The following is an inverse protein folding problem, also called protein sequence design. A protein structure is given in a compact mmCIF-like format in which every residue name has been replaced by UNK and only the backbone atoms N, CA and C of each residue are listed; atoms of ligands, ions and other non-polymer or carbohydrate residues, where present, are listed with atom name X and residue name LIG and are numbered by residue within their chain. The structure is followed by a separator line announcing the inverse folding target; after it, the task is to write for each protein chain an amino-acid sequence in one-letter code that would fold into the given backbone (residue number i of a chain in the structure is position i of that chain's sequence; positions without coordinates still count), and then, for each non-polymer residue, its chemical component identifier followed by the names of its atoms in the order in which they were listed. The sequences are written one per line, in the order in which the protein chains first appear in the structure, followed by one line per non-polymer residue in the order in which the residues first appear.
data_IF_521059098041
#
_entry.id   IF_521059098041
#
_cell.length_a   1.000
_cell.length_b   1.000
_cell.length_c   1.000
_cell.angle_alpha   90.00
_cell.angle_beta   90.00
_cell.angle_gamma   90.00
#
_symmetry.space_group_name_H-M   'P 1'
#
loop_
_entity.id
_entity.type
_entity.pdbx_description
1 polymer ?
#
# COMPACT_ATOMS: atom_id res chain seq x y z
N UNK A 1 15.42 10.55 -14.59
CA UNK A 1 15.29 11.39 -13.11
C UNK A 1 16.30 12.56 -12.85
N UNK A 2 17.71 12.68 -13.09
CA UNK A 2 18.61 13.76 -12.98
C UNK A 2 18.01 15.09 -14.00
N UNK A 3 17.70 14.78 -14.87
CA UNK A 3 17.26 15.23 -15.98
C UNK A 3 15.97 16.17 -15.62
N UNK A 4 14.94 15.65 -15.03
CA UNK A 4 13.71 16.56 -14.50
C UNK A 4 13.78 17.15 -12.95
N UNK A 5 14.55 17.39 -12.39
CA UNK A 5 15.07 17.66 -11.18
C UNK A 5 16.19 19.19 -11.91
N UNK A 6 17.30 19.27 -12.66
CA UNK A 6 17.93 19.94 -13.25
C UNK A 6 17.14 20.89 -14.35
N UNK A 7 15.83 20.21 -14.58
CA UNK A 7 15.15 20.75 -15.30
C UNK A 7 14.11 21.72 -14.68
N UNK A 8 13.71 21.30 -13.42
CA UNK A 8 13.20 21.99 -12.53
C UNK A 8 14.06 23.27 -12.23
N UNK A 9 15.53 23.31 -12.02
CA UNK A 9 15.73 24.00 -11.60
C UNK A 9 16.69 25.35 -12.83
N UNK A 10 16.78 24.65 -14.16
CA UNK A 10 17.00 25.39 -14.85
C UNK A 10 16.51 26.40 -14.95
N UNK A 11 16.97 28.02 -15.56
CA UNK A 11 16.61 29.11 -15.79
C UNK A 11 16.77 29.54 -17.40
N UNK A 12 17.79 28.73 -18.13
CA UNK A 12 17.78 28.84 -19.20
C UNK A 12 19.46 30.03 -19.15
N UNK A 13 20.30 29.37 -20.33
CA UNK A 13 21.78 30.57 -20.24
C UNK A 13 21.48 31.62 -20.35
N UNK A 14 22.02 32.92 -19.95
CA UNK A 14 22.45 33.96 -20.16
C UNK A 14 22.27 34.61 -21.84
N UNK A 15 21.47 35.61 -22.12
CA UNK A 15 21.04 36.01 -23.54
C UNK A 15 20.33 34.73 -24.78
N UNK A 16 19.88 33.56 -23.87
CA UNK A 16 19.05 32.79 -24.52
C UNK A 16 17.64 33.13 -24.46
N UNK A 17 17.01 33.23 -25.53
CA UNK A 17 14.77 33.72 -25.26
C UNK A 17 14.65 33.04 -24.13
N UNK A 18 13.57 33.48 -23.53
CA UNK A 18 13.39 33.23 -22.28
C UNK A 18 12.14 32.18 -22.91
N UNK A 19 12.34 30.78 -22.79
CA UNK A 19 11.31 29.61 -23.29
C UNK A 19 12.15 27.80 -22.87
N UNK A 20 11.13 27.41 -23.34
CA UNK A 20 11.26 26.27 -22.60
C UNK A 20 12.32 25.44 -23.06
N UNK A 21 12.67 25.87 -24.47
CA UNK A 21 14.38 25.35 -25.17
C UNK A 21 15.33 25.71 -24.62
N UNK A 22 15.60 26.95 -24.01
CA UNK A 22 16.36 27.52 -23.20
C UNK A 22 17.11 26.84 -21.92
N UNK A 23 16.25 26.27 -21.60
CA UNK A 23 15.85 25.68 -20.25
C UNK A 23 16.39 23.63 -20.35
N UNK A 24 16.09 23.68 -22.00
CA UNK A 24 16.66 22.17 -22.05
C UNK A 24 17.95 22.37 -22.44
N UNK A 25 18.37 23.08 -22.88
CA UNK A 25 19.45 23.64 -23.27
C UNK A 25 20.36 23.35 -21.85
N UNK A 26 20.29 23.97 -21.26
CA UNK A 26 20.81 24.44 -20.12
C UNK A 26 20.93 23.04 -18.98
N UNK A 27 19.97 22.30 -18.90
CA UNK A 27 20.04 21.12 -18.37
C UNK A 27 20.85 20.03 -19.40
N UNK A 28 20.67 19.48 -20.04
CA UNK A 28 21.52 19.04 -21.02
C UNK A 28 23.02 19.26 -20.86
N UNK A 29 23.67 20.25 -20.86
CA UNK A 29 24.74 20.92 -20.55
C UNK A 29 25.21 20.26 -19.41
N UNK A 30 24.16 20.98 -18.12
CA UNK A 30 24.62 20.51 -16.45
C UNK A 30 24.44 18.71 -16.24
N UNK A 31 23.75 18.05 -16.83
CA UNK A 31 23.71 16.51 -17.06
C UNK A 31 25.19 16.10 -17.68
N UNK A 32 25.68 16.85 -19.06
CA UNK A 32 26.61 16.71 -19.61
C UNK A 32 28.19 16.88 -18.46
N UNK A 33 28.30 18.00 -17.84
CA UNK A 33 28.76 18.63 -17.41
C UNK A 33 28.68 17.41 -16.10
N UNK A 34 27.96 17.44 -15.30
CA UNK A 34 28.07 16.49 -14.31
C UNK A 34 28.37 14.74 -14.44
N UNK A 35 27.99 14.40 -15.43
CA UNK A 35 28.71 13.01 -16.55
C UNK A 35 29.80 12.94 -16.45
N UNK A 36 30.10 14.27 -17.05
CA UNK A 36 31.97 14.05 -16.98
C UNK A 36 32.94 14.35 -15.63
N UNK A 37 31.98 14.82 -14.66
CA UNK A 37 32.68 15.27 -13.06
C UNK A 37 32.64 14.04 -12.55
N UNK A 38 31.51 12.90 -12.48
CA UNK A 38 31.30 11.66 -12.01
C UNK A 38 32.78 10.94 -12.66
N UNK A 39 32.10 10.77 -14.17
CA UNK A 39 33.45 9.84 -14.90
C UNK A 39 34.96 10.07 -14.51
N UNK A 40 35.41 11.72 -14.20
CA UNK A 40 36.48 12.01 -13.27
C UNK A 40 36.84 12.07 -12.11
N UNK A 41 35.88 11.56 -11.37
CA UNK A 41 35.86 11.61 -9.53
C UNK A 41 36.60 9.69 -9.73
N UNK A 42 35.60 8.96 -10.38
CA UNK A 42 36.52 7.59 -10.59
C UNK A 42 36.95 7.43 -11.07
N UNK A 43 37.75 8.05 -11.66
CA UNK A 43 38.91 8.45 -12.58
C UNK A 43 40.19 8.46 -11.87
N UNK A 44 39.94 9.29 -11.01
CA UNK A 44 40.57 9.65 -9.57
C UNK A 44 40.99 9.08 -8.60
N UNK A 45 39.86 8.49 -8.25
CA UNK A 45 40.01 7.72 -7.29
C UNK A 45 40.42 6.13 -7.13
N UNK A 46 39.83 5.72 -9.10
CA UNK A 46 40.82 4.73 -9.30
C UNK A 46 42.38 4.75 -9.50
N UNK A 47 42.81 5.83 -9.91
CA UNK A 47 44.12 6.37 -9.96
C UNK A 47 44.44 6.14 -8.64
N UNK A 48 44.03 6.46 -7.50
CA UNK A 48 44.74 6.26 -5.79
C UNK A 48 44.86 5.34 -5.35
N UNK A 49 43.50 4.11 -5.47
CA UNK A 49 43.43 3.20 -5.28
C UNK A 49 44.50 2.13 -6.19
N UNK A 50 44.56 2.01 -7.29
CA UNK A 50 45.46 1.41 -8.42
C UNK A 50 46.05 2.15 -9.29
N UNK A 51 47.40 1.97 -9.14
CA UNK A 51 48.93 2.87 -10.23
C UNK A 51 48.50 2.78 -11.38
N UNK A 52 48.34 1.24 -12.10
CA UNK A 52 48.02 0.87 -13.02
C UNK A 52 46.89 0.52 -13.88
N UNK A 53 45.90 0.73 -13.60
CA UNK A 53 44.24 0.66 -14.47
C UNK A 53 43.69 1.28 -14.60
N UNK A 54 44.16 2.37 -15.47
CA UNK A 54 43.55 3.82 -15.15
C UNK A 54 42.61 3.71 -16.50
N UNK A 55 42.41 2.99 -17.65
CA UNK A 55 41.71 2.47 -18.73
C UNK A 55 40.91 1.53 -18.44
N UNK A 56 41.48 0.71 -17.58
CA UNK A 56 40.56 -0.50 -17.44
C UNK A 56 39.18 -0.19 -16.18
N UNK A 57 39.46 0.86 -15.55
CA UNK A 57 38.69 1.22 -14.71
C UNK A 57 37.19 1.63 -14.66
N UNK A 58 37.21 2.68 -16.57
CA UNK A 58 35.83 2.76 -16.23
C UNK A 58 35.04 1.52 -17.22
N UNK A 59 35.58 0.80 -17.95
CA UNK A 59 35.19 -0.29 -18.17
C UNK A 59 34.63 -1.33 -16.87
N UNK A 60 35.64 -1.40 -15.83
CA UNK A 60 35.48 -2.02 -15.07
C UNK A 60 33.86 -1.50 -13.58
N UNK A 61 34.31 -0.34 -13.79
CA UNK A 61 32.93 0.30 -13.63
C UNK A 61 31.89 0.32 -14.21
N UNK A 62 31.17 0.27 -15.62
CA UNK A 62 30.34 -0.04 -16.12
C UNK A 62 30.00 -1.47 -16.18
N UNK A 63 30.73 -2.56 -16.18
CA UNK A 63 31.04 -4.14 -15.86
C UNK A 63 30.49 -4.56 -14.67
N UNK A 64 31.13 -4.54 -13.65
CA UNK A 64 31.41 -4.66 -12.46
C UNK A 64 30.97 -3.84 -11.13
N UNK A 65 31.00 -2.76 -11.06
CA UNK A 65 30.21 -1.83 -9.93
C UNK A 65 29.15 -1.93 -10.21
N UNK A 66 28.28 -1.10 -11.91
CA UNK A 66 26.95 -0.97 -12.03
C UNK A 66 26.29 -2.15 -11.91
N UNK A 67 26.43 -3.44 -11.85
CA UNK A 67 25.38 -3.92 -11.25
C UNK A 67 25.55 -4.39 -10.21
N UNK A 68 26.59 -4.21 -9.10
CA UNK A 68 26.46 -4.08 -7.55
C UNK A 68 25.32 -2.86 -7.19
N UNK A 69 25.82 -1.92 -7.66
CA UNK A 69 24.83 -0.56 -7.48
C UNK A 69 23.31 -1.23 -7.48
N UNK A 70 23.28 -1.68 -8.77
CA UNK A 70 21.50 -2.29 -9.11
C UNK A 70 21.27 -3.30 -8.22
N UNK A 71 22.50 -4.06 -7.47
CA UNK A 71 21.87 -5.47 -6.45
C UNK A 71 21.58 -4.84 -4.98
N UNK A 72 22.49 -3.35 -4.90
CA UNK A 72 21.95 -2.76 -3.41
C UNK A 72 20.27 -2.02 -3.39
N UNK A 73 20.53 -1.96 -4.92
CA UNK A 73 18.90 -0.90 -4.84
C UNK A 73 17.63 -1.51 -4.92
N UNK A 74 18.05 -3.09 -5.95
CA UNK A 74 17.01 -4.06 -5.83
C UNK A 74 17.39 -5.16 -4.23
N UNK A 75 17.93 -4.95 -3.41
CA UNK A 75 18.33 -5.51 -1.89
C UNK A 75 17.06 -4.23 -1.33
N UNK A 76 17.44 -2.98 -1.44
CA UNK A 76 16.94 -1.95 -0.50
C UNK A 76 15.18 -2.31 -1.26
N UNK A 77 14.73 -2.30 -2.11
CA UNK A 77 13.77 -2.19 -2.67
C UNK A 77 13.09 -3.34 -2.07
N UNK A 78 13.48 -4.66 -2.22
CA UNK A 78 12.97 -6.14 -1.86
C UNK A 78 12.72 -5.91 0.06
N UNK A 79 13.69 -5.65 0.60
CA UNK A 79 13.61 -4.76 1.98
C UNK A 79 12.29 -3.76 1.92
N UNK A 80 12.56 -3.29 1.33
CA UNK A 80 11.36 -2.50 1.52
C UNK A 80 9.87 -2.85 0.91
N UNK A 81 10.07 -3.75 0.34
CA UNK A 81 8.43 -4.77 0.01
C UNK A 81 8.40 -5.55 1.15
N UNK A 82 9.38 -6.12 1.69
CA UNK A 82 9.01 -7.00 2.74
C UNK A 82 8.56 -6.32 4.10
N UNK A 83 8.59 -4.77 4.27
CA UNK A 83 7.87 -4.25 5.41
C UNK A 83 6.50 -3.57 5.00
N UNK A 84 6.56 -2.98 3.90
CA UNK A 84 5.47 -2.42 2.82
C UNK A 84 4.49 -3.18 2.65
N UNK A 85 4.57 -4.56 2.02
CA UNK A 85 3.61 -5.53 1.86
C UNK A 85 2.36 -5.99 2.73
N UNK A 86 2.91 -6.70 4.08
CA UNK A 86 1.94 -6.46 5.03
C UNK A 86 1.32 -5.41 5.80
N UNK A 87 2.17 -4.52 5.97
CA UNK A 87 1.49 -2.96 6.43
C UNK A 87 0.36 -2.81 5.65
N UNK A 88 0.38 -2.82 3.83
CA UNK A 88 -0.40 -2.18 3.06
C UNK A 88 -1.94 -2.92 3.37
N UNK A 89 -1.34 -4.80 3.49
CA UNK A 89 -2.47 -5.92 3.77
C UNK A 89 -3.26 -5.50 5.07
N UNK A 90 -2.51 -4.99 6.07
CA UNK A 90 -3.82 -4.70 7.55
C UNK A 90 -4.00 -3.30 6.81
N UNK A 91 -3.49 -2.55 6.10
CA UNK A 91 -4.62 -1.18 5.74
C UNK A 91 -5.64 -1.19 5.00
N UNK A 92 -5.21 -2.26 4.04
CA UNK A 92 -6.44 -2.75 3.04
C UNK A 92 -7.49 -3.39 4.02
N UNK A 93 -7.71 -4.33 4.81
CA UNK A 93 -8.62 -4.70 5.28
C UNK A 93 -9.03 -3.33 6.57
N UNK A 94 -7.93 -2.58 7.14
CA UNK A 94 -9.34 -1.77 7.70
C UNK A 94 -9.31 -0.86 7.04
N UNK A 95 -9.37 -0.30 5.44
CA UNK A 95 -10.12 0.62 4.49
C UNK A 95 -11.16 0.09 3.87
N UNK A 96 -11.78 -1.33 3.43
CA UNK A 96 -12.62 -2.34 3.30
C UNK A 96 -13.31 -2.24 4.25
N UNK A 97 -12.88 -2.15 5.80
CA UNK A 97 -13.98 -1.95 6.78
C UNK A 97 -14.54 -0.73 6.90
N UNK A 98 -14.38 -0.07 6.62
CA UNK A 98 -14.29 1.97 6.40
C UNK A 98 -15.09 2.27 5.31
N UNK A 99 -14.93 1.86 4.36
CA UNK A 99 -15.24 2.49 3.00
C UNK A 99 -16.63 1.56 2.74
N UNK A 100 -16.29 0.32 2.99
CA UNK A 100 -17.76 -0.19 2.22
C UNK A 100 -18.76 -0.46 3.59
N UNK A 101 -19.87 0.27 3.43
CA UNK A 101 -21.22 0.45 3.81
C UNK A 101 -21.02 -1.19 4.61
N UNK A 102 -20.99 -1.31 6.08
CA UNK A 102 -21.33 -2.92 6.60
C UNK A 102 -22.83 -3.25 6.30
N UNK A 103 -22.72 -4.70 5.48
CA UNK A 103 -24.19 -5.30 5.25
C UNK A 103 -24.85 -5.28 6.56
N UNK A 104 -25.83 -4.20 7.09
CA UNK A 104 -26.94 -4.92 7.97
C UNK A 104 -28.00 -5.85 7.08
N UNK A 105 -27.95 -7.03 6.98
CA UNK A 105 -28.67 -7.61 6.06
C UNK A 105 -29.79 -7.90 6.18
N UNK A 106 -29.88 -7.55 7.33
CA UNK A 106 -31.50 -7.84 8.06
C UNK A 106 -31.96 -6.69 8.65
N UNK A 107 -31.58 -5.41 8.52
CA UNK A 107 -32.41 -4.65 8.87
C UNK A 107 -33.21 -3.69 7.73
N UNK A 108 -34.42 -3.29 7.39
CA UNK A 108 -35.26 -3.05 6.36
C UNK A 108 -34.44 -1.25 6.77
N UNK A 109 -33.88 -0.85 5.45
CA UNK A 109 -33.33 0.32 5.55
C UNK A 109 -34.46 1.43 5.44
N UNK A 110 -35.44 1.00 4.52
CA UNK A 110 -36.89 1.88 4.57
C UNK A 110 -37.83 1.37 6.13
N UNK A 111 -37.51 0.92 6.22
CA UNK A 111 -38.52 0.98 8.11
C UNK A 111 -37.52 1.60 9.11
N UNK A 112 -36.15 1.70 8.75
CA UNK A 112 -35.34 3.02 9.45
C UNK A 112 -35.51 3.86 8.92
N UNK A 113 -35.99 4.25 7.40
CA UNK A 113 -36.03 5.92 7.03
C UNK A 113 -37.61 6.45 7.76
N UNK A 114 -38.15 5.27 7.58
CA UNK A 114 -39.62 5.85 8.14
C UNK A 114 -39.65 5.93 9.75
N UNK A 115 -38.95 5.55 10.70
CA UNK A 115 -39.28 5.67 12.18
C UNK A 115 -38.38 6.84 12.30
N UNK A 116 -37.44 7.36 11.22
CA UNK A 116 -36.46 8.41 11.56
C UNK A 116 -37.25 9.73 11.05
N UNK A 117 -37.57 9.14 10.31
CA UNK A 117 -38.60 10.81 9.64
C UNK A 117 -40.14 10.84 10.61
N UNK A 118 -40.46 9.66 10.72
CA UNK A 118 -41.79 9.73 12.30
C UNK A 118 -41.16 10.54 13.53
N UNK A 119 -40.10 10.36 13.50
CA UNK A 119 -38.90 11.08 14.94
C UNK A 119 -38.70 11.88 14.86
N UNK A 120 -38.25 12.45 13.41
CA UNK A 120 -37.92 13.99 12.99
C UNK A 120 -39.13 14.86 12.64
N UNK A 121 -40.34 14.24 12.39
CA UNK A 121 -42.15 15.23 12.43
C UNK A 121 -42.18 14.82 14.01
N UNK A 122 -42.11 14.07 14.94
CA UNK A 122 -42.31 14.72 16.05
C UNK A 122 -41.61 15.36 17.35
N UNK A 123 -40.47 15.78 16.98
CA UNK A 123 -39.77 16.23 17.74
C UNK A 123 -39.81 17.41 17.06
N UNK A 124 -39.87 17.96 15.46
CA UNK A 124 -40.12 19.12 15.21
C UNK A 124 -41.29 19.98 15.90
N UNK A 125 -42.44 18.88 16.01
CA UNK A 125 -43.49 19.16 16.20
C UNK A 125 -43.68 19.68 17.81
N UNK A 126 -43.27 19.36 18.97
CA UNK A 126 -42.50 19.61 20.02
C UNK A 126 -41.93 20.90 20.25
N UNK A 127 -41.19 21.08 19.10
CA UNK A 127 -40.91 22.44 19.43
C UNK A 127 -41.34 23.89 18.86
N UNK A 128 -42.51 23.46 17.64
CA UNK A 128 -42.79 24.51 17.29
C UNK A 128 -44.21 24.75 18.42
N UNK A 129 -44.65 23.23 18.98
CA UNK A 129 -45.92 23.39 19.84
C UNK A 129 -45.07 23.46 21.40
N UNK A 130 -44.87 24.16 22.34
CA UNK A 130 -44.28 24.03 23.69
C UNK A 130 -45.12 24.44 24.60
N UNK A 131 -46.12 24.60 24.43
CA UNK A 131 -47.12 24.67 25.13
C UNK A 131 -47.52 23.61 26.23
N UNK A 132 -47.57 22.18 25.92
CA UNK A 132 -48.47 21.41 26.34
C UNK A 132 -48.50 20.33 27.59
N UNK A 133 -46.96 20.95 28.12
CA UNK A 133 -45.82 19.90 29.53
C UNK A 133 -45.29 21.21 30.17
N UNK A 134 -45.83 20.46 30.87
CA UNK A 134 -45.21 20.97 32.80
C UNK A 134 -43.92 20.66 33.08
N UNK A 135 -42.65 20.29 32.33
CA UNK A 135 -41.74 19.73 32.33
C UNK A 135 -40.43 20.55 31.74
N UNK A 136 -39.46 21.12 32.67
CA UNK A 136 -38.41 22.03 31.91
C UNK A 136 -37.71 21.34 31.12
N UNK A 137 -38.57 21.68 29.42
CA UNK A 137 -37.85 21.04 28.60
C UNK A 137 -36.57 21.74 27.76
N UNK A 138 -35.19 21.04 27.72
CA UNK A 138 -34.05 21.71 27.82
C UNK A 138 -34.08 21.53 25.95
N UNK A 139 -34.54 22.94 25.47
CA UNK A 139 -34.71 23.31 24.28
C UNK A 139 -33.54 23.10 23.26
N UNK A 140 -32.39 23.05 24.28
CA UNK A 140 -30.60 23.18 23.20
C UNK A 140 -30.51 21.78 23.15
N UNK A 141 -31.31 20.28 23.88
CA UNK A 141 -30.64 19.28 23.80
C UNK A 141 -31.90 18.53 22.40
N UNK A 142 -32.86 19.51 22.57
CA UNK A 142 -33.91 18.90 21.38
C UNK A 142 -33.36 19.11 19.89
N UNK A 143 -33.43 20.40 19.96
CA UNK A 143 -32.73 21.05 18.77
C UNK A 143 -31.50 20.25 18.78
N UNK A 144 -30.24 19.63 19.29
CA UNK A 144 -29.00 18.93 18.95
C UNK A 144 -29.73 17.65 17.85
N UNK A 145 -30.69 16.94 18.87
CA UNK A 145 -31.37 15.70 18.73
C UNK A 145 -31.98 15.50 16.98
N UNK A 146 -32.84 16.69 16.84
CA UNK A 146 -33.38 16.92 15.22
C UNK A 146 -32.08 17.08 14.83
N UNK A 147 -30.85 18.30 14.60
CA UNK A 147 -29.98 18.08 13.98
C UNK A 147 -29.35 16.49 13.89
N UNK A 148 -29.01 15.85 14.80
CA UNK A 148 -28.75 14.45 14.94
C UNK A 148 -29.33 13.68 13.76
N UNK A 149 -30.79 13.86 13.63
CA UNK A 149 -31.53 13.19 13.30
C UNK A 149 -31.51 13.53 11.58
N UNK A 150 -31.60 14.68 11.08
CA UNK A 150 -31.40 15.20 10.07
C UNK A 150 -30.17 14.41 9.18
N UNK A 151 -29.18 14.69 9.81
CA UNK A 151 -27.58 14.32 9.63
C UNK A 151 -27.95 12.70 9.39
N UNK A 152 -28.35 11.60 10.04
CA UNK A 152 -28.85 10.56 10.05
C UNK A 152 -29.58 10.05 8.75
N UNK A 153 -30.78 10.94 8.60
CA UNK A 153 -31.67 10.85 7.55
C UNK A 153 -31.00 10.87 6.04
N UNK A 154 -30.32 12.00 5.71
CA UNK A 154 -29.04 12.35 5.02
C UNK A 154 -28.07 11.01 4.87
N UNK A 155 -27.64 10.72 5.75
CA UNK A 155 -26.54 9.67 5.09
C UNK A 155 -27.81 8.52 4.88
N UNK A 156 -29.03 7.65 5.69
CA UNK A 156 -29.90 6.84 4.79
C UNK A 156 -30.40 6.82 3.71
N UNK A 157 -30.96 8.27 3.13
CA UNK A 157 -30.82 8.81 2.05
C UNK A 157 -29.97 8.31 0.70
N UNK A 158 -28.69 9.09 0.66
CA UNK A 158 -27.43 8.66 0.50
C UNK A 158 -27.33 7.01 -0.08
N UNK A 159 -27.43 6.37 1.28
CA UNK A 159 -27.38 4.62 1.20
C UNK A 159 -28.34 4.25 0.21
N UNK A 160 -29.83 4.64 0.04
CA UNK A 160 -30.87 4.07 -0.31
C UNK A 160 -30.61 4.26 -1.78
N UNK A 161 -29.81 5.38 -2.24
CA UNK A 161 -29.62 5.80 -4.01
C UNK A 161 -28.72 4.97 -4.55
N UNK A 162 -27.35 4.25 -3.60
CA UNK A 162 -26.34 2.77 -3.47
C UNK A 162 -27.12 1.45 -4.42
N UNK A 163 -26.92 0.93 -5.14
CA UNK A 163 -27.30 0.05 -5.60
C UNK A 163 -27.04 -1.46 -4.33
N UNK A 164 -28.65 -2.58 -4.32
CA UNK A 164 -28.67 -3.32 -3.47
C UNK A 164 -27.46 -4.13 -3.32
N UNK A 165 -26.79 -4.60 -4.30
CA UNK A 165 -25.25 -5.38 -4.48
C UNK A 165 -24.42 -5.00 -4.26
N UNK A 166 -24.10 -3.57 -4.28
CA UNK A 166 -23.25 -2.93 -3.51
C UNK A 166 -23.11 -2.55 -2.40
N UNK A 167 -24.40 -2.46 -1.81
CA UNK A 167 -24.74 -2.09 -0.42
C UNK A 167 -24.29 -3.46 0.73
N UNK A 168 -24.93 -4.78 -0.26
CA UNK A 168 -25.25 -6.12 0.50
C UNK A 168 -23.87 -6.98 0.22
N UNK A 169 -23.93 -7.13 -1.16
CA UNK A 169 -22.70 -8.22 -1.44
C UNK A 169 -21.27 -7.47 -1.81
N UNK A 170 -21.13 -6.32 -1.88
CA UNK A 170 -19.65 -5.77 -2.32
C UNK A 170 -18.90 -5.48 -0.70
N UNK A 171 -19.40 -5.50 0.29
CA UNK A 171 -18.87 -5.16 1.41
C UNK A 171 -18.02 -7.31 1.75
N UNK A 172 -18.86 -8.14 1.70
CA UNK A 172 -18.61 -9.18 2.23
C UNK A 172 -17.60 -10.41 1.17
N UNK A 173 -17.72 -9.88 -0.60
CA UNK A 173 -17.37 -10.22 -1.41
C UNK A 173 -15.89 -9.64 -1.23
N UNK A 174 -15.22 -8.18 -1.09
CA UNK A 174 -13.96 -7.57 -1.19
C UNK A 174 -13.59 -8.37 0.32
N UNK A 175 -14.03 -8.37 1.57
CA UNK A 175 -13.51 -9.12 2.36
C UNK A 175 -12.82 -10.49 2.31
N UNK A 176 -13.86 -11.33 1.82
CA UNK A 176 -13.75 -12.47 1.24
C UNK A 176 -12.38 -12.87 0.23
N UNK A 177 -12.68 -11.52 -0.77
CA UNK A 177 -11.49 -11.94 -2.24
C UNK A 177 -10.12 -11.43 -1.23
N UNK A 178 -10.30 -10.21 -0.42
CA UNK A 178 -8.89 -9.95 0.55
C UNK A 178 -8.02 -11.03 1.32
N UNK A 179 -9.17 -11.74 1.97
CA UNK A 179 -9.21 -12.85 2.84
C UNK A 179 -8.40 -14.08 2.44
N UNK A 180 -9.19 -14.53 0.95
CA UNK A 180 -8.80 -15.53 -0.08
C UNK A 180 -6.94 -15.07 -0.34
N UNK A 181 -6.85 -14.17 -1.06
CA UNK A 181 -5.94 -13.27 -1.81
C UNK A 181 -4.41 -13.78 -1.12
N UNK A 182 -5.08 -13.05 0.73
CA UNK A 182 -4.09 -12.87 1.70
C UNK A 182 -3.54 -14.54 1.90
N UNK A 183 -4.38 -15.17 2.04
CA UNK A 183 -4.32 -16.62 2.60
C UNK A 183 -3.55 -17.65 1.79
N UNK A 184 -4.18 -17.54 0.36
CA UNK A 184 -2.91 -18.34 -0.47
C UNK A 184 -1.71 -17.03 -0.59
N UNK A 185 -1.78 -15.84 -0.40
CA UNK A 185 -0.10 -15.82 -0.73
C UNK A 185 0.91 -16.70 0.46
N UNK A 186 0.07 -16.39 1.82
CA UNK A 186 0.83 -17.04 2.94
C UNK A 186 1.35 -18.34 2.96
N UNK A 187 0.28 -19.37 2.13
CA UNK A 187 0.19 -20.48 1.91
C UNK A 187 1.02 -21.01 1.06
N UNK A 188 1.29 -20.26 -0.21
CA UNK A 188 2.33 -20.72 -1.09
C UNK A 188 3.77 -20.21 -0.53
N UNK A 189 3.64 -19.19 -0.03
CA UNK A 189 5.53 -18.85 0.95
C UNK A 189 5.45 -19.49 1.99
N UNK A 190 4.54 -20.25 2.50
CA UNK A 190 4.97 -21.71 3.53
C UNK A 190 5.06 -22.94 2.91
N UNK A 191 4.76 -22.92 2.09
CA UNK A 191 5.20 -23.93 1.39
C UNK A 191 6.24 -24.06 0.80
N UNK A 192 6.68 -22.88 -0.22
CA UNK A 192 8.29 -22.22 -0.38
C UNK A 192 9.18 -22.51 0.63
N UNK A 193 8.83 -22.41 1.64
CA UNK A 193 9.98 -22.54 3.13
C UNK A 193 10.25 -23.58 3.24
N UNK A 194 8.88 -24.49 3.15
CA UNK A 194 9.17 -26.31 3.47
C UNK A 194 9.95 -26.68 2.14
N UNK A 195 9.88 -26.46 1.42
CA UNK A 195 10.34 -26.63 0.02
C UNK A 195 11.71 -26.40 -0.13
N UNK A 196 12.39 -25.20 0.19
CA UNK A 196 13.50 -24.86 0.51
C UNK A 196 14.51 -25.11 1.66
N UNK A 197 13.63 -25.77 2.81
CA UNK A 197 14.03 -26.72 3.94
C UNK A 197 14.66 -28.20 3.29
N UNK A 198 13.44 -28.66 2.56
CA UNK A 198 14.13 -30.10 1.91
C UNK A 198 14.79 -30.23 1.24
N UNK A 199 14.94 -29.25 0.14
CA UNK A 199 15.63 -29.28 -1.29
C UNK A 199 16.76 -27.84 -1.24
N UNK A 200 17.71 -27.53 -1.19
CA UNK A 200 18.49 -26.71 -1.87
C UNK A 200 18.32 -26.20 -2.93
N UNK A 201 17.90 -26.86 -3.90
CA UNK A 201 17.78 -26.41 -5.21
C UNK A 201 16.65 -25.69 -5.35
N UNK A 202 15.57 -25.63 -4.37
CA UNK A 202 14.68 -24.72 -4.34
C UNK A 202 15.08 -23.15 -4.78
N UNK A 203 16.27 -22.81 -3.84
CA UNK A 203 16.74 -21.63 -4.35
C UNK A 203 16.19 -20.93 -5.80
N UNK A 204 16.07 -19.57 -5.21
CA UNK A 204 15.78 -18.87 -6.56
C UNK A 204 17.25 -18.44 -7.38
N UNK A 205 17.81 -19.32 -7.58
CA UNK A 205 19.46 -19.41 -8.39
C UNK A 205 18.50 -18.96 -10.46
N UNK A 206 19.34 -18.15 -10.96
CA UNK A 206 18.85 -18.03 -11.98
C UNK A 206 19.64 -18.88 -12.96
N UNK A 207 18.49 -19.44 -13.61
CA UNK A 207 18.27 -20.48 -14.52
C UNK A 207 19.18 -20.08 -16.18
N UNK A 208 20.53 -20.77 -15.90
CA UNK A 208 21.20 -20.44 -17.10
C UNK A 208 20.66 -21.82 -18.34
N UNK A 209 20.25 -21.19 -18.63
CA UNK A 209 19.87 -22.41 -19.97
C UNK A 209 18.20 -22.79 -20.23
N UNK A 210 17.02 -22.31 -19.31
CA UNK A 210 15.88 -22.91 -19.55
C UNK A 210 15.14 -21.73 -20.59
N UNK A 211 15.03 -22.24 -21.56
CA UNK A 211 13.81 -21.40 -22.95
C UNK A 211 13.03 -20.86 -22.04
N UNK A 212 12.36 -19.81 -22.50
CA UNK A 212 10.76 -19.44 -21.92
C UNK A 212 9.99 -20.46 -23.14
N UNK A 213 8.92 -20.95 -22.68
CA UNK A 213 7.85 -21.50 -22.74
C UNK A 213 7.90 -22.86 -23.15
N UNK A 214 8.54 -23.75 -22.56
CA UNK A 214 8.92 -25.23 -22.58
C UNK A 214 8.37 -25.81 -21.95
N UNK A 215 7.96 -25.47 -20.38
CA UNK A 215 6.35 -26.24 -20.01
C UNK A 215 5.86 -25.37 -19.23
N UNK A 216 4.34 -25.39 -19.47
CA UNK A 216 3.60 -25.05 -18.59
C UNK A 216 3.71 -25.06 -16.88
N UNK A 217 4.25 -24.32 -16.42
CA UNK A 217 4.93 -25.01 -14.80
C UNK A 217 4.33 -24.52 -13.76
N UNK A 218 2.70 -24.48 -13.54
CA UNK A 218 2.02 -24.02 -12.92
C UNK A 218 1.43 -25.66 -12.72
N UNK A 219 1.56 -26.50 -11.64
CA UNK A 219 0.63 -27.80 -11.79
C UNK A 219 -0.85 -27.78 -12.37
N UNK A 220 -1.39 -26.55 -12.09
CA UNK A 220 -2.85 -26.26 -12.70
C UNK A 220 -3.24 -25.72 -13.84
N UNK A 221 -1.75 -25.34 -14.72
CA UNK A 221 -2.11 -25.22 -16.25
C UNK A 221 -2.31 -23.30 -16.06
N UNK A 222 -2.74 -23.19 -17.16
CA UNK A 222 -3.20 -21.98 -17.13
C UNK A 222 -4.25 -21.20 -16.45
N UNK A 223 -4.81 -21.98 -15.17
CA UNK A 223 -5.84 -21.22 -14.45
C UNK A 223 -4.48 -20.95 -13.18
N UNK A 224 -3.60 -21.35 -13.11
CA UNK A 224 -2.72 -21.11 -12.02
C UNK A 224 -1.61 -20.21 -12.44
N UNK A 225 -1.62 -20.00 -13.90
CA UNK A 225 -1.06 -18.50 -14.11
C UNK A 225 -1.97 -17.88 -14.08
N UNK A 226 -2.83 -17.49 -14.30
CA UNK A 226 -3.82 -16.37 -13.94
C UNK A 226 -3.68 -16.43 -12.13
N UNK A 227 -3.96 -16.94 -11.50
CA UNK A 227 -3.66 -16.92 -10.21
C UNK A 227 -2.80 -15.96 -9.68
N UNK A 228 -1.14 -16.32 -10.52
CA UNK A 228 0.02 -16.02 -10.12
C UNK A 228 -0.04 -14.30 -10.72
N UNK A 229 -0.76 -14.05 -11.69
CA UNK A 229 -0.95 -12.76 -12.20
C UNK A 229 -1.43 -12.04 -10.82
N UNK A 230 -2.74 -12.70 -10.78
CA UNK A 230 -3.41 -11.55 -9.74
C UNK A 230 -2.55 -11.50 -8.31
N UNK A 231 -1.88 -12.91 -7.63
CA UNK A 231 -1.25 -12.89 -6.59
C UNK A 231 -0.35 -11.71 -6.98
N UNK A 232 0.77 -11.44 -7.64
CA UNK A 232 1.44 -10.84 -8.17
C UNK A 232 1.00 -9.12 -7.87
N UNK A 233 -0.29 -8.74 -9.00
CA UNK A 233 -1.20 -7.31 -8.40
C UNK A 233 -1.50 -7.23 -7.38
N UNK A 234 -1.99 -8.19 -6.88
CA UNK A 234 -2.29 -8.08 -5.45
C UNK A 234 -1.23 -7.61 -4.43
N UNK A 235 -0.25 -8.01 -4.16
CA UNK A 235 1.14 -7.90 -3.83
C UNK A 235 1.69 -6.56 -4.47
N UNK A 236 1.38 -6.23 -5.31
CA UNK A 236 2.20 -4.92 -5.87
C UNK A 236 1.20 -3.70 -5.24
N UNK A 237 0.10 -3.96 -4.99
CA UNK A 237 -0.88 -2.82 -4.94
C UNK A 237 -1.06 -2.60 -3.19
N UNK A 238 -0.86 -4.03 -2.43
CA UNK A 238 -0.55 -4.22 -0.97
C UNK A 238 0.50 -2.73 -0.83
N UNK A 239 1.63 -3.60 -1.69
CA UNK A 239 2.91 -2.76 -1.44
C UNK A 239 2.94 -1.25 -1.45
N UNK A 240 2.50 -0.57 -2.38
CA UNK A 240 2.14 0.43 -2.72
C UNK A 240 1.22 1.37 -1.43
N UNK A 241 -0.29 0.43 -1.49
CA UNK A 241 -0.70 0.82 -0.30
C UNK A 241 0.08 1.07 0.94
N UNK A 242 0.66 0.02 1.47
CA UNK A 242 1.53 0.25 2.62
C UNK A 242 2.92 1.14 2.38
N UNK A 243 3.34 1.48 1.47
CA UNK A 243 4.31 2.38 1.15
C UNK A 243 4.14 4.01 1.80
N UNK A 244 2.80 4.20 1.15
CA UNK A 244 2.13 5.33 1.76
C UNK A 244 1.52 5.47 2.89
N UNK A 245 1.20 4.31 3.43
CA UNK A 245 0.58 4.02 5.09
C UNK A 245 1.89 3.97 5.99
N UNK A 246 3.19 4.15 5.89
CA UNK A 246 3.98 3.84 6.60
C UNK A 246 4.48 5.14 7.20
N UNK A 247 5.47 5.67 8.32
CA UNK A 247 5.58 6.56 9.23
C UNK A 247 6.34 7.50 7.83
N UNK A 248 7.35 7.07 7.54
CA UNK A 248 8.83 6.86 7.07
C UNK A 248 8.41 8.19 5.40
N UNK A 249 7.69 7.22 4.49
CA UNK A 249 7.31 7.49 3.37
C UNK A 249 6.11 8.34 3.51
N UNK A 250 5.27 8.33 4.42
CA UNK A 250 3.87 9.35 4.26
C UNK A 250 3.90 10.58 4.14
N UNK A 251 4.66 11.11 4.25
CA UNK A 251 5.38 12.48 3.73
C UNK A 251 5.31 12.27 2.24
N UNK A 252 5.60 11.62 1.61
CA UNK A 252 6.10 12.13 -0.23
C UNK A 252 4.25 11.49 -1.01
N UNK A 253 3.21 11.24 0.17
CA UNK A 253 1.71 10.90 -0.38
C UNK A 253 1.48 11.99 -1.21
N UNK A 254 1.19 12.15 -2.43
CA UNK A 254 0.49 13.25 -3.45
C UNK A 254 -0.69 13.88 -2.64
N UNK A 255 -1.03 14.99 -2.58
CA UNK A 255 -2.00 15.84 -2.91
C UNK A 255 -2.62 15.98 -4.09
N UNK A 256 -3.90 16.52 -4.03
CA UNK A 256 -4.49 16.84 -5.49
C UNK A 256 -4.16 18.86 -5.82
N UNK A 257 -3.12 18.71 -6.56
CA UNK A 257 -3.32 20.37 -6.95
C UNK A 257 -2.07 21.18 -6.01
N UNK A 258 -1.60 19.93 -4.78
CA UNK A 258 -0.45 20.93 -3.70
C UNK A 258 0.68 19.71 -3.51
N UNK A 259 1.77 19.08 -4.83
CA UNK A 259 2.51 18.57 -4.73
C UNK A 259 3.55 19.16 -5.67
N UNK A 260 4.78 19.21 -4.10
CA UNK A 260 5.95 20.26 -4.80
C UNK A 260 6.29 19.21 -6.14
N UNK A 261 7.18 19.61 -7.08
CA UNK A 261 7.86 19.26 -8.01
C UNK A 261 9.01 18.27 -7.94
N UNK A 262 9.75 18.45 -6.17
CA UNK A 262 10.65 17.61 -5.76
C UNK A 262 10.31 16.47 -4.97
N UNK A 263 8.76 16.30 -4.58
CA UNK A 263 7.63 15.39 -4.11
C UNK A 263 7.45 14.45 -5.27
N UNK A 264 7.52 14.96 -6.57
CA UNK A 264 6.70 14.18 -7.50
C UNK A 264 8.41 13.02 -8.42
N UNK A 265 9.39 13.73 -8.28
CA UNK A 265 10.29 13.39 -8.24
C UNK A 265 10.84 11.93 -6.99
N UNK A 266 10.64 12.64 -5.88
CA UNK A 266 11.24 11.53 -5.02
C UNK A 266 9.54 10.26 -5.07
N UNK A 267 8.43 10.36 -5.30
CA UNK A 267 7.87 9.01 -6.02
C UNK A 267 7.98 8.39 -6.95
N UNK A 268 8.41 9.28 -8.43
CA UNK A 268 8.65 8.31 -8.95
C UNK A 268 9.52 7.79 -9.00
N UNK A 269 10.87 8.11 -8.23
CA UNK A 269 12.30 7.45 -7.65
C UNK A 269 11.61 6.05 -7.02
N UNK A 270 11.26 6.63 -6.16
CA UNK A 270 10.36 4.96 -4.91
C UNK A 270 9.64 4.22 -5.77
N UNK A 271 8.79 4.56 -6.26
CA UNK A 271 7.99 3.59 -7.27
C UNK A 271 8.57 2.54 -8.47
N UNK A 272 9.41 4.02 -8.91
CA UNK A 272 10.68 2.92 -10.19
C UNK A 272 11.37 1.86 -8.80
N UNK A 273 11.85 1.99 -7.96
CA UNK A 273 12.66 0.77 -6.70
C UNK A 273 11.69 0.27 -6.34
N UNK A 274 10.46 0.37 -6.21
CA UNK A 274 9.45 -0.79 -5.58
C UNK A 274 9.08 -1.57 -6.45
N UNK A 275 8.62 -0.98 -8.23
CA UNK A 275 8.34 -1.68 -9.32
C UNK A 275 9.83 -2.64 -9.78
N UNK A 276 11.04 -2.46 -9.47
CA UNK A 276 12.34 -2.96 -9.86
C UNK A 276 12.28 -4.49 -9.40
N UNK A 277 12.17 -3.76 -8.05
CA UNK A 277 12.19 -4.98 -6.91
C UNK A 277 11.06 -6.43 -7.16
N UNK A 278 9.57 -5.56 -7.72
CA UNK A 278 8.73 -7.04 -7.46
C UNK A 278 8.72 -7.99 -8.47
N UNK A 279 9.75 -8.55 -9.50
CA UNK A 279 10.53 -9.70 -9.67
C UNK A 279 11.09 -10.34 -8.79
N UNK A 280 11.92 -9.90 -8.56
CA UNK A 280 13.44 -10.51 -7.53
C UNK A 280 11.90 -10.79 -6.38
N UNK A 281 11.30 -9.63 -5.53
CA UNK A 281 9.91 -10.10 -4.44
C UNK A 281 9.35 -11.13 -4.86
N UNK A 282 8.37 -11.48 -5.94
CA UNK A 282 7.49 -12.91 -6.30
C UNK A 282 8.12 -13.52 -6.65
N UNK A 283 9.74 -13.96 -7.05
CA UNK A 283 11.06 -14.87 -7.43
C UNK A 283 11.16 -15.75 -6.30
N UNK A 284 11.40 -14.48 -4.98
CA UNK A 284 12.36 -14.84 -3.62
C UNK A 284 11.30 -15.50 -2.90
N UNK A 285 9.49 -15.09 -2.83
CA UNK A 285 8.90 -15.55 -2.31
C UNK A 285 8.30 -16.60 -2.74
N UNK A 286 9.06 -17.24 -3.93
CA UNK A 286 8.48 -19.04 -4.54
C UNK A 286 7.03 -18.32 -5.32
N UNK A 287 6.36 -17.26 -5.55
CA UNK A 287 5.10 -16.83 -6.04
C UNK A 287 4.50 -17.33 -7.51
N UNK A 288 5.94 -17.10 -8.36
CA UNK A 288 6.38 -17.38 -9.57
C UNK A 288 7.82 -18.10 -9.67
N UNK A 289 7.96 -19.56 -10.52
CA UNK A 289 9.18 -19.88 -10.95
C UNK A 289 9.53 -19.72 -12.36
N UNK A 290 8.77 -18.30 -12.99
CA UNK A 290 9.20 -17.72 -14.32
C UNK A 290 10.47 -17.07 -13.61
N UNK A 291 11.61 -17.09 -14.56
CA UNK A 291 12.46 -16.35 -14.55
C UNK A 291 12.55 -15.43 -14.90
N UNK A 292 11.69 -14.12 -14.47
CA UNK A 292 11.74 -13.16 -14.50
C UNK A 292 12.64 -12.15 -14.15
N UNK A 293 13.48 -12.68 -13.57
CA UNK A 293 14.80 -11.82 -12.82
C UNK A 293 16.42 -11.83 -14.50
N UNK A 294 16.09 -12.47 -15.25
CA UNK A 294 17.41 -12.08 -16.55
C UNK A 294 18.55 -12.40 -15.84
N UNK A 295 19.45 -10.76 -16.58
CA UNK A 295 20.12 -10.78 -15.40
C UNK A 295 20.41 -10.46 -13.86
N UNK A 296 19.38 -10.47 -13.53
CA UNK A 296 19.24 -10.13 -11.84
C UNK A 296 19.17 -11.59 -10.98
N UNK A 297 19.38 -12.58 -11.71
CA UNK A 297 19.85 -14.04 -11.07
C UNK A 297 21.34 -13.88 -11.05
N UNK A 298 22.09 -13.11 -11.20
CA UNK A 298 23.69 -12.91 -10.83
C UNK A 298 23.67 -12.21 -9.71
N UNK A 299 22.69 -11.53 -9.06
CA UNK A 299 23.27 -11.47 -7.66
C UNK A 299 23.44 -12.30 -6.50
N UNK A 300 24.76 -12.24 -6.24
CA UNK A 300 25.49 -12.68 -5.21
C UNK A 300 24.36 -13.14 -3.81
N UNK A 301 23.23 -12.68 -3.27
CA UNK A 301 22.91 -12.76 -2.36
C UNK A 301 21.54 -13.67 -2.61
N UNK A 302 20.85 -13.66 -3.61
CA UNK A 302 19.88 -14.64 -4.03
C UNK A 302 20.71 -16.27 -4.23
N UNK A 303 21.50 -16.16 -3.93
CA UNK A 303 22.27 -17.49 -3.92
C UNK A 303 22.23 -18.06 -2.03
N UNK A 304 22.26 -17.24 -1.39
CA UNK A 304 22.05 -17.54 -0.05
C UNK A 304 20.95 -18.19 0.44
N UNK A 305 20.98 -19.26 0.90
CA UNK A 305 19.87 -19.94 1.56
C UNK A 305 19.59 -19.19 2.83
N UNK A 306 20.16 -18.72 3.98
CA UNK A 306 19.75 -17.78 4.95
C UNK A 306 19.23 -16.93 4.93
N UNK A 307 19.61 -16.06 3.85
CA UNK A 307 18.69 -14.86 3.37
C UNK A 307 17.50 -15.05 3.33
N UNK A 308 17.42 -15.43 1.99
CA UNK A 308 16.13 -16.03 1.68
C UNK A 308 15.21 -17.19 2.41
N UNK A 309 15.95 -17.93 3.37
CA UNK A 309 15.00 -18.16 3.95
C UNK A 309 14.58 -17.16 5.01
N UNK A 310 15.13 -16.69 6.04
CA UNK A 310 15.28 -15.64 6.69
C UNK A 310 14.05 -14.88 6.35
N UNK A 311 14.19 -13.71 4.94
CA UNK A 311 13.03 -13.31 3.83
C UNK A 311 11.96 -13.77 4.12
N UNK A 312 11.49 -14.78 3.40
CA UNK A 312 10.09 -15.59 3.52
C UNK A 312 9.71 -15.34 4.92
N UNK A 313 10.59 -16.07 5.84
CA UNK A 313 9.90 -16.16 7.48
C UNK A 313 9.51 -15.20 7.99
N UNK A 314 9.71 -14.21 7.60
CA UNK A 314 9.76 -12.57 8.06
C UNK A 314 8.34 -12.53 6.99
N UNK A 315 8.29 -12.56 5.84
CA UNK A 315 7.13 -12.07 5.44
C UNK A 315 6.33 -13.20 5.58
N UNK A 316 6.41 -14.63 5.97
CA UNK A 316 4.83 -15.08 6.25
C UNK A 316 4.83 -14.96 7.53
N UNK A 317 5.55 -14.83 8.78
CA UNK A 317 5.36 -14.33 9.92
C UNK A 317 4.73 -12.93 10.16
N UNK A 318 5.08 -11.99 9.21
CA UNK A 318 4.30 -10.83 9.15
C UNK A 318 3.29 -10.69 8.59
N UNK A 319 2.86 -10.99 7.56
CA UNK A 319 1.73 -11.48 7.24
C UNK A 319 0.49 -12.14 7.96
N UNK A 320 0.40 -13.49 8.54
CA UNK A 320 -0.03 -14.13 8.92
C UNK A 320 0.20 -13.34 10.61
N UNK A 321 0.58 -12.73 11.21
CA UNK A 321 0.42 -11.80 12.30
C UNK A 321 -0.69 -10.74 11.78
N UNK A 322 -0.68 -10.00 10.67
CA UNK A 322 -0.94 -9.47 10.59
C UNK A 322 -2.63 -9.50 10.02
N UNK A 323 -3.29 -10.85 9.39
CA UNK A 323 -4.31 -11.69 9.10
C UNK A 323 -4.87 -12.14 10.39
N UNK A 324 -4.37 -12.91 11.30
CA UNK A 324 -4.58 -12.82 13.13
C UNK A 324 -5.15 -11.79 13.52
N UNK A 325 -4.47 -10.81 13.73
CA UNK A 325 -4.81 -9.64 14.12
C UNK A 325 -5.99 -8.80 14.00
N UNK A 326 -6.23 -9.03 12.39
CA UNK A 326 -7.06 -8.10 12.11
C UNK A 326 -8.42 -8.79 11.71
N UNK A 327 -8.36 -10.34 11.58
CA UNK A 327 -9.62 -11.61 11.42
C UNK A 327 -10.21 -11.15 13.08
N UNK A 328 -9.05 -11.86 14.48
CA UNK A 328 -9.40 -11.95 15.43
C UNK A 328 -10.34 -10.55 15.84
N UNK A 329 -9.80 -9.42 15.27
CA UNK A 329 -10.53 -8.28 15.85
C UNK A 329 -11.85 -8.33 15.21
N UNK A 330 -11.90 -8.24 13.63
CA UNK A 330 -13.16 -8.04 12.93
C UNK A 330 -14.01 -9.22 13.55
N UNK A 331 -14.15 -10.73 13.92
CA UNK A 331 -14.64 -11.44 14.47
C UNK A 331 -15.14 -11.04 15.97
N UNK A 332 -14.05 -10.51 17.03
CA UNK A 332 -14.60 -9.94 18.16
C UNK A 332 -15.23 -8.87 17.70
N UNK A 333 -15.23 -8.18 17.39
CA UNK A 333 -16.13 -7.08 16.79
C UNK A 333 -17.63 -7.55 16.44
N UNK A 334 -17.75 -8.19 15.74
CA UNK A 334 -19.23 -8.21 15.47
C UNK A 334 -19.54 -9.53 16.20
N UNK A 335 -18.67 -10.35 17.26
CA UNK A 335 -19.96 -11.06 18.32
C UNK A 335 -19.52 -10.15 19.67
N UNK A 336 -18.70 -9.21 19.79
CA UNK A 336 -19.71 -7.98 20.79
C UNK A 336 -20.93 -7.38 19.70
N UNK A 337 -21.16 -7.12 18.92
CA UNK A 337 -21.88 -6.70 18.50
C UNK A 337 -23.36 -7.55 18.39
N UNK A 338 -23.21 -8.63 17.66
CA UNK A 338 -24.41 -9.79 18.05
C UNK A 338 -24.44 -10.48 19.38
N UNK A 339 -23.44 -10.19 20.50
CA UNK A 339 -23.91 -10.13 22.00
C UNK A 339 -24.66 -8.81 22.22
N UNK A 340 -24.67 -7.55 21.81
CA UNK A 340 -25.52 -6.72 22.46
C UNK A 340 -24.59 -6.35 22.96
N UNK A 341 -23.70 -6.44 23.38
CA UNK A 341 -22.72 -6.07 24.33
C UNK A 341 -21.99 -4.13 23.92
N UNK A 342 -22.51 -4.15 22.83
CA UNK A 342 -22.45 -2.68 22.07
C UNK A 342 -23.49 -1.80 22.81
N UNK A 343 -24.55 -2.20 23.60
CA UNK A 343 -25.86 -1.62 24.38
C UNK A 343 -25.05 -0.90 25.80
N UNK A 344 -24.35 -1.52 25.95
CA UNK A 344 -24.18 -1.64 27.82
C UNK A 344 -22.76 -0.58 27.84
N UNK A 345 -22.83 0.77 28.38
CA UNK A 345 -21.52 1.71 29.07
C UNK A 345 -20.92 0.78 29.64
N UNK A 346 -19.96 0.37 28.58
CA UNK A 346 -18.95 -0.22 28.64
C UNK A 346 -17.73 1.07 28.69
N UNK A 347 -17.04 1.10 29.55
CA UNK A 347 -15.32 2.18 29.35
C UNK A 347 -14.74 1.54 28.33
N UNK A 348 -14.75 1.72 27.27
CA UNK A 348 -13.71 1.27 25.93
C UNK A 348 -12.60 2.13 25.68
N UNK A 349 -11.65 1.64 26.93
CA UNK A 349 -10.06 2.52 26.59
C UNK A 349 -9.84 2.56 25.31
N UNK A 350 -10.08 3.76 24.55
CA UNK A 350 -8.91 3.55 23.23
C UNK A 350 -9.59 4.69 22.08
N UNK A 351 -10.95 5.02 22.38
CA UNK A 351 -11.38 6.70 20.90
C UNK A 351 -11.72 7.74 22.34
N UNK A 352 -11.06 8.80 21.85
CA UNK A 352 -11.79 10.01 22.32
C UNK A 352 -12.89 9.91 21.74
N UNK A 353 -13.68 9.98 22.67
CA UNK A 353 -14.78 10.28 22.76
C UNK A 353 -15.17 11.78 23.58
N UNK A 354 -15.10 12.68 22.66
CA UNK A 354 -14.92 13.99 23.48
C UNK A 354 -16.13 14.04 24.04
N UNK A 355 -15.39 13.87 25.65
CA UNK A 355 -16.12 14.20 26.64
C UNK A 355 -16.64 16.03 27.34
N UNK A 356 -18.25 15.58 26.94
CA UNK A 356 -18.95 16.98 27.37
C UNK A 356 -18.55 17.15 28.84
N UNK A 357 -17.74 18.11 28.96
CA UNK A 357 -17.15 18.43 30.53
C UNK A 357 -18.46 19.66 30.84
N UNK A 358 -19.26 19.10 31.57
CA UNK A 358 -19.90 20.11 32.32
C UNK A 358 -19.46 20.61 33.18
N UNK A 359 -18.81 21.88 32.99
CA UNK A 359 -18.34 23.17 33.99
C UNK A 359 -19.56 24.21 34.80
N UNK A 360 -20.03 23.20 35.63
CA UNK A 360 -21.26 23.97 36.70
C UNK A 360 -20.35 25.16 37.36
N UNK A 361 -20.06 26.52 36.74
CA UNK A 361 -20.26 27.87 37.99
C UNK A 361 -21.24 28.81 37.69
#
# INVERSE_FOLDING_TARGET
MPFAYFFTESEGFAGSRKGVLGRVYETVVMLMLLTLLVLGMVWVASAIVDNKASRESLYDFWEYYLPYLYSCISFLGVLLLLVCTPLGLARMFSVTGKLLVKPRLLEDLEEQLYCSAFEEAALTRRICNPTSCWLPLDMELLHRQVLALQTQRVLLEKRRKASAWQRNLGYPLAMLCLLVLTGLSVLIVAIHILELLIDEAAMPRGMQGASLGQVSFSKLGSFGAIIQVVLIFYLMVSSVVGFYSSPFFGSLRPRWHDTAMTQIIGNCVCLLVLSSALPVFSRTLGLTRFDLLGDFGRFNWLGNFYIVFLYNAAFAGLTTLCLVKTFTAAVRAELIRAFGLDRLPLPVSGFPRTSRKTQHQ
#
